data_IF_451755213111
#
_entry.id   IF_451755213111
#
_cell.length_a   1.000
_cell.length_b   1.000
_cell.length_c   1.000
_cell.angle_alpha   90.00
_cell.angle_beta   90.00
_cell.angle_gamma   90.00
#
_symmetry.space_group_name_H-M   'P 1'
#
loop_
_entity.id
_entity.type
_entity.pdbx_description
1 polymer ?
#
# COMPACT_ATOMS: atom_id res chain seq x y z
N UNK A 1 11.80 -10.79 -15.96
CA UNK A 1 12.87 -10.55 -14.48
C UNK A 1 11.50 -10.00 -13.70
N UNK A 2 11.68 -10.28 -12.14
CA UNK A 2 10.60 -9.79 -11.52
C UNK A 2 11.27 -8.41 -10.71
N UNK A 3 10.46 -7.15 -11.09
CA UNK A 3 10.36 -5.93 -10.72
C UNK A 3 11.12 -5.47 -9.68
N UNK A 4 11.81 -5.10 -9.11
CA UNK A 4 12.45 -4.77 -7.98
C UNK A 4 11.91 -3.74 -7.13
N UNK A 5 11.88 -3.36 -5.89
CA UNK A 5 10.91 -2.79 -4.88
C UNK A 5 11.32 -1.89 -5.30
N UNK A 6 12.55 -0.91 -5.84
CA UNK A 6 12.78 0.24 -6.30
C UNK A 6 12.58 0.38 -7.78
N UNK A 7 12.13 -0.50 -8.70
CA UNK A 7 11.63 -0.09 -9.92
C UNK A 7 9.89 0.29 -9.56
N UNK A 8 9.51 -0.51 -8.82
CA UNK A 8 7.87 -0.90 -7.99
C UNK A 8 7.47 0.40 -7.86
N UNK A 9 8.46 1.49 -6.36
CA UNK A 9 7.98 2.07 -5.94
C UNK A 9 8.55 3.44 -6.96
N UNK A 10 9.41 3.34 -7.78
CA UNK A 10 9.62 4.63 -8.77
C UNK A 10 8.59 4.58 -9.68
N UNK A 11 8.12 3.28 -10.15
CA UNK A 11 7.05 3.62 -10.90
C UNK A 11 5.84 4.46 -10.85
N UNK A 12 5.53 3.73 -9.44
CA UNK A 12 4.32 4.66 -8.17
C UNK A 12 4.64 5.94 -8.36
N UNK A 13 5.44 6.47 -7.73
CA UNK A 13 6.09 7.90 -7.80
C UNK A 13 6.44 8.49 -9.17
N UNK A 14 6.62 8.13 -10.57
CA UNK A 14 6.39 8.23 -11.70
C UNK A 14 5.34 8.61 -11.65
N UNK A 15 4.04 7.47 -11.91
CA UNK A 15 2.63 8.02 -11.86
C UNK A 15 1.87 8.76 -11.51
N UNK A 16 2.22 8.87 -10.11
CA UNK A 16 1.79 9.96 -8.94
C UNK A 16 2.00 11.49 -9.60
N UNK A 17 3.20 11.91 -10.04
CA UNK A 17 3.83 12.88 -10.73
C UNK A 17 2.96 12.82 -12.34
N UNK A 18 2.74 11.95 -12.74
CA UNK A 18 2.35 12.84 -13.98
C UNK A 18 0.79 12.99 -13.71
N UNK A 19 0.06 12.19 -12.83
CA UNK A 19 -1.32 12.33 -12.30
C UNK A 19 -1.34 14.20 -11.80
N UNK A 20 -0.17 14.95 -11.96
CA UNK A 20 0.06 16.15 -11.56
C UNK A 20 0.37 17.05 -12.60
N UNK A 21 0.51 16.67 -13.93
CA UNK A 21 0.95 17.12 -14.73
C UNK A 21 2.72 17.18 -15.07
N UNK A 22 3.33 17.17 -13.98
CA UNK A 22 4.82 17.39 -13.84
C UNK A 22 5.45 16.79 -14.33
N UNK A 23 6.97 17.19 -14.39
CA UNK A 23 7.83 16.88 -14.97
C UNK A 23 8.91 16.58 -14.28
N UNK A 24 10.02 15.80 -14.13
CA UNK A 24 10.98 15.40 -13.80
C UNK A 24 11.54 16.97 -12.82
N UNK A 25 11.47 17.64 -12.88
CA UNK A 25 12.70 18.66 -13.04
C UNK A 25 11.56 19.77 -12.30
N UNK A 26 10.38 19.77 -12.22
CA UNK A 26 9.24 20.25 -11.34
C UNK A 26 9.24 19.89 -10.54
N UNK A 27 8.75 18.03 -9.92
CA UNK A 27 9.23 17.28 -9.05
C UNK A 27 10.25 17.74 -8.17
N UNK A 28 11.31 17.80 -8.86
CA UNK A 28 12.53 18.12 -8.63
C UNK A 28 12.87 19.20 -7.65
N UNK A 29 12.56 20.32 -8.10
CA UNK A 29 12.68 21.33 -7.63
C UNK A 29 11.53 22.00 -6.68
N UNK A 30 10.28 21.40 -6.33
CA UNK A 30 9.44 21.43 -5.45
C UNK A 30 9.45 20.37 -4.47
N UNK A 31 9.91 18.97 -5.00
CA UNK A 31 11.10 18.31 -3.71
C UNK A 31 12.41 18.87 -3.10
N UNK A 32 13.49 19.50 -3.63
CA UNK A 32 14.52 20.06 -3.21
C UNK A 32 15.31 18.96 -3.78
N UNK A 33 15.44 18.53 -5.14
CA UNK A 33 16.25 17.37 -5.49
C UNK A 33 16.70 18.10 -7.04
N UNK A 34 17.75 17.33 -7.28
CA UNK A 34 18.02 17.97 -8.91
C UNK A 34 16.90 16.54 -9.93
N UNK A 35 16.90 17.07 -11.31
CA UNK A 35 15.93 16.24 -11.86
C UNK A 35 16.60 14.89 -12.06
N UNK A 36 18.01 14.83 -11.80
CA UNK A 36 18.43 13.56 -12.13
C UNK A 36 18.03 12.55 -11.38
N UNK A 37 18.23 13.02 -9.83
CA UNK A 37 17.83 12.26 -8.40
C UNK A 37 16.56 11.60 -8.58
N UNK A 38 15.61 12.34 -9.38
CA UNK A 38 14.07 11.84 -9.75
C UNK A 38 14.17 10.87 -10.69
N UNK A 39 14.91 11.45 -11.90
CA UNK A 39 14.45 10.33 -12.89
C UNK A 39 15.35 8.71 -12.11
N UNK A 40 16.40 9.04 -11.80
CA UNK A 40 16.92 7.84 -11.34
C UNK A 40 15.94 6.76 -10.33
N UNK A 41 15.43 8.30 -9.16
CA UNK A 41 14.44 7.22 -8.61
C UNK A 41 12.81 6.66 -9.07
N UNK A 42 13.14 7.16 -10.13
CA UNK A 42 11.82 6.55 -10.82
C UNK A 42 12.20 5.55 -12.35
N UNK A 43 13.23 5.12 -12.11
CA UNK A 43 13.74 4.23 -12.29
C UNK A 43 14.23 3.03 -11.92
N UNK A 44 14.51 3.02 -10.86
CA UNK A 44 14.25 2.52 -9.71
C UNK A 44 16.17 2.06 -9.43
N UNK A 45 17.17 2.96 -10.40
CA UNK A 45 18.44 3.07 -10.27
C UNK A 45 18.91 3.59 -9.36
N UNK A 46 18.49 4.62 -8.01
CA UNK A 46 18.59 4.85 -6.93
C UNK A 46 17.87 4.27 -5.64
N UNK A 47 18.62 4.05 -4.47
CA UNK A 47 18.15 3.64 -3.27
C UNK A 47 17.90 4.94 -2.34
N UNK A 48 16.70 5.46 -2.31
CA UNK A 48 16.13 6.58 -1.71
C UNK A 48 15.93 6.34 -0.34
N UNK A 49 16.41 7.02 0.99
CA UNK A 49 16.43 6.83 2.21
C UNK A 49 14.97 7.38 2.19
N UNK A 50 14.25 6.90 3.52
CA UNK A 50 13.05 6.95 4.05
C UNK A 50 12.77 8.35 3.97
N UNK A 51 13.62 9.34 4.34
CA UNK A 51 13.51 10.63 4.51
C UNK A 51 13.35 11.50 3.53
N UNK A 52 13.87 10.76 2.46
CA UNK A 52 13.65 11.27 1.15
C UNK A 52 12.68 11.19 0.22
N UNK A 53 11.84 9.30 0.55
CA UNK A 53 10.49 9.12 -0.20
C UNK A 53 9.48 9.73 0.41
N UNK A 54 9.99 10.18 2.17
CA UNK A 54 8.74 10.83 2.88
C UNK A 54 8.40 12.79 2.56
N UNK A 55 9.45 13.08 2.08
CA UNK A 55 9.73 14.10 1.15
C UNK A 55 8.57 14.30 0.12
N UNK A 56 9.39 13.42 -1.03
CA UNK A 56 8.51 13.00 -2.36
C UNK A 56 7.04 12.92 -1.90
N UNK A 57 6.69 11.79 -1.21
CA UNK A 57 5.14 11.90 -1.04
C UNK A 57 4.54 13.00 -0.40
N UNK A 58 5.33 13.68 0.27
CA UNK A 58 4.77 15.53 0.78
C UNK A 58 5.27 16.33 -0.62
N UNK A 59 5.72 16.42 -0.99
CA UNK A 59 5.91 17.12 -2.22
C UNK A 59 4.53 16.55 -3.25
N UNK A 60 4.62 15.63 -3.51
CA UNK A 60 3.22 15.07 -4.21
C UNK A 60 1.70 15.26 -3.58
N UNK A 61 1.71 15.45 -2.11
CA UNK A 61 0.72 15.21 -1.38
C UNK A 61 -0.27 14.02 -1.14
N UNK A 62 0.46 13.11 -0.85
CA UNK A 62 -0.17 11.83 -0.20
C UNK A 62 0.75 11.21 0.47
N UNK A 63 -0.04 10.16 1.26
CA UNK A 63 0.53 9.35 1.71
C UNK A 63 2.02 9.02 1.75
N UNK A 64 3.13 8.50 2.48
CA UNK A 64 4.43 8.03 2.47
C UNK A 64 3.81 6.08 1.57
N UNK A 65 3.12 5.60 2.02
CA UNK A 65 2.22 4.35 1.96
C UNK A 65 1.78 4.15 0.81
N UNK A 66 1.55 5.18 0.22
CA UNK A 66 0.63 5.07 -1.36
C UNK A 66 1.73 4.94 -2.25
N UNK A 67 3.59 5.48 -1.74
CA UNK A 67 4.51 5.04 -2.82
C UNK A 67 4.98 3.92 -3.11
N UNK A 68 3.89 2.84 -1.88
CA UNK A 68 4.11 1.05 -1.80
C UNK A 68 3.00 1.07 -2.59
N UNK A 69 2.02 1.37 -2.96
CA UNK A 69 0.67 0.95 -3.18
C UNK A 69 0.36 0.54 -5.17
N UNK A 70 1.51 -0.45 -5.06
CA UNK A 70 1.61 -1.34 -6.31
C UNK A 70 1.13 -2.84 -6.21
N UNK A 71 0.69 -2.99 -7.51
CA UNK A 71 0.14 -4.42 -6.95
C UNK A 71 1.16 -5.26 -7.02
N UNK A 72 1.96 -5.47 -5.84
CA UNK A 72 2.86 -6.99 -5.77
C UNK A 72 1.22 -7.68 -5.66
N UNK A 73 0.94 -8.57 -6.40
CA UNK A 73 0.35 -9.74 -6.26
C UNK A 73 1.44 -10.78 -5.16
N UNK A 74 1.09 -10.15 -3.59
CA UNK A 74 1.85 -11.32 -3.25
C UNK A 74 1.30 -12.40 -2.85
N UNK A 75 1.29 -13.20 -4.00
CA UNK A 75 0.97 -14.72 -3.86
C UNK A 75 1.68 -15.38 -3.32
N UNK A 76 1.84 -15.37 -2.13
CA UNK A 76 2.04 -16.46 -0.51
C UNK A 76 0.25 -16.76 -0.89
N UNK A 77 0.98 -18.20 -1.30
CA UNK A 77 -0.69 -18.91 -0.97
C UNK A 77 -1.18 -18.75 0.48
N UNK A 78 -2.37 -17.80 0.57
CA UNK A 78 -3.34 -18.12 2.02
C UNK A 78 -2.76 -19.41 2.37
N UNK A 79 -2.39 -19.10 3.75
CA UNK A 79 -2.85 -21.19 4.43
C UNK A 79 -4.45 -21.23 4.17
N UNK A 80 -4.97 -22.44 4.76
CA UNK A 80 -5.90 -22.79 4.79
C UNK A 80 -7.13 -21.55 5.95
N UNK A 81 -6.24 -21.26 7.18
CA UNK A 81 -6.80 -19.92 7.94
C UNK A 81 -7.21 -19.17 7.59
N UNK A 82 -5.95 -18.20 6.55
CA UNK A 82 -5.75 -17.09 6.20
C UNK A 82 -6.76 -16.94 5.08
N UNK A 83 -7.33 -18.10 4.40
CA UNK A 83 -8.92 -17.79 3.33
C UNK A 83 -9.86 -18.32 4.39
N UNK A 84 -10.07 -18.98 4.96
CA UNK A 84 -11.08 -18.74 6.26
C UNK A 84 -11.33 -17.36 7.04
N UNK A 85 -11.02 -16.79 7.14
CA UNK A 85 -10.46 -15.62 7.65
C UNK A 85 -11.35 -14.48 6.47
N UNK A 86 -10.59 -14.77 5.19
CA UNK A 86 -11.03 -14.05 4.10
C UNK A 86 -12.40 -14.08 3.67
N UNK A 87 -12.96 -15.58 3.62
CA UNK A 87 -14.06 -15.81 3.44
C UNK A 87 -14.93 -14.94 4.54
N UNK A 88 -14.84 -15.08 5.97
CA UNK A 88 -15.36 -14.77 6.82
C UNK A 88 -15.49 -12.99 6.46
N UNK A 89 -14.57 -12.18 6.03
CA UNK A 89 -14.19 -10.67 6.24
C UNK A 89 -14.86 -10.07 4.95
N UNK A 90 -15.27 -11.05 3.76
CA UNK A 90 -15.91 -11.20 2.25
C UNK A 90 -17.38 -11.33 2.83
N UNK A 91 -17.85 -11.92 3.38
CA UNK A 91 -19.44 -12.78 3.94
C UNK A 91 -19.72 -10.64 4.54
N UNK A 92 -18.85 -10.02 5.66
CA UNK A 92 -19.50 -9.33 6.26
C UNK A 92 -19.34 -7.91 5.10
N UNK A 93 -18.06 -7.49 4.79
CA UNK A 93 -17.70 -6.15 3.73
C UNK A 93 -18.98 -5.43 3.48
N UNK A 94 -20.16 -6.52 3.24
CA UNK A 94 -21.09 -5.56 2.41
C UNK A 94 -22.30 -5.68 2.98
N UNK A 95 -22.10 -5.34 4.89
CA UNK A 95 -23.56 -6.24 5.93
C UNK A 95 -23.66 -4.74 6.27
N UNK A 96 -24.70 -4.55 6.45
CA UNK A 96 -25.06 -3.13 7.56
C UNK A 96 -24.90 -3.49 8.93
N UNK A 97 -24.16 -2.14 9.40
CA UNK A 97 -23.36 -2.32 11.39
C UNK A 97 -24.36 -3.22 12.13
N UNK A 98 -25.68 -3.12 12.27
CA UNK A 98 -26.24 -3.55 12.87
C UNK A 98 -26.31 -5.57 12.56
N UNK A 99 -25.89 -6.27 11.22
CA UNK A 99 -25.51 -7.29 11.30
C UNK A 99 -24.38 -7.40 11.61
N UNK A 100 -23.22 -6.78 11.14
CA UNK A 100 -22.29 -7.26 11.88
C UNK A 100 -22.22 -7.08 12.88
N UNK A 101 -22.65 -6.41 13.79
CA UNK A 101 -22.61 -6.41 15.14
C UNK A 101 -23.27 -7.45 15.69
N UNK A 102 -24.31 -7.95 15.33
CA UNK A 102 -25.19 -9.41 15.62
C UNK A 102 -24.02 -10.75 15.39
N UNK A 103 -23.15 -10.69 14.27
CA UNK A 103 -22.41 -11.45 13.73
C UNK A 103 -21.56 -11.72 14.80
N UNK A 104 -20.78 -9.99 14.93
CA UNK A 104 -19.32 -10.21 16.48
C UNK A 104 -19.79 -10.64 17.57
N UNK A 105 -21.27 -10.69 17.92
CA UNK A 105 -21.49 -10.78 18.80
C UNK A 105 -21.86 -12.85 19.12
N UNK A 106 -22.27 -13.03 17.73
CA UNK A 106 -22.47 -14.52 18.12
C UNK A 106 -21.30 -15.36 18.30
N UNK A 107 -20.14 -15.18 17.47
CA UNK A 107 -18.55 -15.08 17.38
C UNK A 107 -18.09 -15.25 18.88
N UNK A 108 -18.32 -13.86 19.45
CA UNK A 108 -17.92 -13.65 20.92
C UNK A 108 -18.24 -14.97 21.88
N UNK A 109 -19.69 -15.20 21.63
CA UNK A 109 -20.51 -16.29 22.29
C UNK A 109 -19.67 -17.56 22.35
N UNK A 110 -19.84 -17.86 20.94
CA UNK A 110 -18.87 -19.19 20.38
C UNK A 110 -17.77 -19.22 20.98
N UNK A 111 -16.91 -18.21 20.98
CA UNK A 111 -15.49 -18.38 21.59
C UNK A 111 -15.54 -18.51 22.89
N UNK A 112 -16.29 -17.54 24.00
CA UNK A 112 -16.65 -17.74 25.29
C UNK A 112 -17.04 -19.05 25.70
N UNK A 113 -17.85 -19.52 24.52
CA UNK A 113 -18.10 -21.45 25.13
C UNK A 113 -17.39 -22.39 24.61
N UNK A 114 -16.31 -22.60 23.95
CA UNK A 114 -15.19 -23.05 23.01
C UNK A 114 -13.97 -22.64 23.15
N UNK A 115 -13.52 -22.11 23.85
CA UNK A 115 -11.90 -21.24 24.18
C UNK A 115 -11.44 -22.29 24.89
N UNK A 116 -10.15 -22.85 24.39
CA UNK A 116 -9.27 -23.85 24.31
C UNK A 116 -8.87 -23.42 26.08
N UNK A 117 -8.92 -24.20 27.37
CA UNK A 117 -8.75 -23.86 29.02
C UNK A 117 -7.26 -23.90 28.74
#
# INVERSE_FOLDING_TARGET
MSDTVLQLVGGKIRELRKARGWSQDELGEKAGFHFSYIGGLERGERNASLANLAKVAETLGVDIGELFGYVREYNKPLTEKEKTLQEAFFLLLNRDEKEIQMAVNVLSEIFKTYAPK
#
